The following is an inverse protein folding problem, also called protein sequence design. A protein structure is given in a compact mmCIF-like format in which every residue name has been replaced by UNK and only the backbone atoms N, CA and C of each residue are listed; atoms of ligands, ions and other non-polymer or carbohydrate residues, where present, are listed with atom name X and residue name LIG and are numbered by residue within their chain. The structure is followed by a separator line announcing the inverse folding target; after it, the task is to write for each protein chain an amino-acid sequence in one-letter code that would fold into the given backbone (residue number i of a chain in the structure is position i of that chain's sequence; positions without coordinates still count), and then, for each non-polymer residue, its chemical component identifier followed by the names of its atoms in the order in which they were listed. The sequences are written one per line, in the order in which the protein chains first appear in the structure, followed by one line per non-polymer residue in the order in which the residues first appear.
data_IF_985783818725
#
_entry.id   IF_985783818725
#
_cell.length_a   1.000
_cell.length_b   1.000
_cell.length_c   1.000
_cell.angle_alpha   90.00
_cell.angle_beta   90.00
_cell.angle_gamma   90.00
#
_symmetry.space_group_name_H-M   'P 1'
#
loop_
_entity.id
_entity.type
_entity.pdbx_description
1 polymer ?
#
# COMPACT_ATOMS: atom_id res chain seq x y z
N UNK A 1 6.50 -28.69 12.49
CA UNK A 1 7.12 -29.16 10.95
C UNK A 1 7.28 -27.57 10.47
N UNK A 2 8.46 -27.20 10.64
CA UNK A 2 9.21 -25.86 10.61
C UNK A 2 9.14 -25.47 8.65
N UNK A 3 8.60 -24.88 8.64
CA UNK A 3 8.93 -24.44 6.84
C UNK A 3 10.42 -23.94 6.76
N UNK A 4 10.89 -24.29 5.84
CA UNK A 4 12.15 -24.05 4.95
C UNK A 4 12.21 -22.49 5.55
N UNK A 5 13.99 -22.31 5.52
CA UNK A 5 14.70 -20.97 5.96
C UNK A 5 14.59 -20.49 4.44
N UNK A 6 14.11 -20.88 3.39
CA UNK A 6 14.82 -20.62 1.90
C UNK A 6 14.44 -19.43 1.29
N UNK A 7 13.28 -18.93 1.60
CA UNK A 7 12.42 -17.90 0.99
C UNK A 7 12.98 -16.22 1.43
N UNK A 8 14.21 -16.37 2.36
CA UNK A 8 14.38 -15.07 2.88
C UNK A 8 15.31 -14.09 1.89
N UNK A 9 15.91 -14.66 0.70
CA UNK A 9 17.69 -14.22 0.05
C UNK A 9 17.44 -12.64 -0.53
N UNK A 10 15.47 -12.85 -1.49
CA UNK A 10 15.26 -11.72 -2.47
C UNK A 10 14.38 -10.53 -1.55
N UNK A 11 14.82 -10.59 -0.91
CA UNK A 11 13.94 -9.07 -0.33
C UNK A 11 14.71 -7.75 -0.44
N UNK A 12 14.09 -7.23 -1.30
CA UNK A 12 15.17 -5.92 -2.23
C UNK A 12 16.08 -5.02 -1.12
N UNK A 13 15.21 -4.86 0.26
CA UNK A 13 15.39 -4.21 1.16
C UNK A 13 15.76 -5.13 2.67
N UNK A 14 17.75 -4.42 2.81
CA UNK A 14 17.99 -5.63 3.96
C UNK A 14 17.20 -5.51 5.41
N UNK A 15 17.53 -6.79 5.77
CA UNK A 15 16.58 -7.15 6.85
C UNK A 15 18.00 -6.20 8.36
N UNK A 16 17.18 -5.81 9.05
CA UNK A 16 17.26 -5.26 10.31
C UNK A 16 16.24 -5.19 11.39
N UNK A 17 16.56 -5.46 12.63
CA UNK A 17 16.59 -5.89 13.86
C UNK A 17 15.09 -4.34 14.30
N UNK A 18 14.14 -5.22 14.82
CA UNK A 18 12.99 -4.67 15.74
C UNK A 18 14.25 -3.49 16.91
N UNK A 19 14.06 -2.42 16.96
CA UNK A 19 14.59 -1.95 18.64
C UNK A 19 12.72 -1.16 19.26
N UNK A 20 12.98 -1.34 19.89
CA UNK A 20 10.82 -0.04 20.62
C UNK A 20 12.32 0.87 21.25
N UNK A 21 11.50 2.31 20.31
CA UNK A 21 11.57 3.29 21.08
C UNK A 21 10.48 3.90 21.81
N UNK A 22 10.85 4.32 23.22
CA UNK A 22 9.49 4.17 24.42
C UNK A 22 9.87 5.88 23.88
N UNK A 23 7.87 6.35 23.42
CA UNK A 23 7.59 7.91 24.21
C UNK A 23 7.10 8.47 22.89
N UNK A 24 6.04 8.75 22.51
CA UNK A 24 5.21 9.44 21.54
C UNK A 24 4.07 9.09 20.95
N UNK A 25 2.50 10.33 21.69
CA UNK A 25 1.72 9.70 21.26
C UNK A 25 0.80 8.68 20.46
N UNK A 26 0.55 8.33 21.37
CA UNK A 26 -0.32 6.65 20.35
C UNK A 26 -1.49 7.01 19.93
N UNK A 27 -1.39 7.48 18.61
CA UNK A 27 -2.43 7.38 17.62
C UNK A 27 -2.75 6.11 16.98
N UNK A 28 -3.36 5.21 17.69
CA UNK A 28 -3.38 3.91 17.49
C UNK A 28 -4.94 4.19 16.84
N UNK A 29 -5.39 4.54 15.66
CA UNK A 29 -7.06 4.27 14.81
C UNK A 29 -6.82 3.27 14.93
N UNK A 30 -7.25 1.97 14.63
CA UNK A 30 -7.35 0.86 13.64
C UNK A 30 -8.69 0.97 12.47
N UNK A 31 -7.78 1.78 11.65
CA UNK A 31 -8.26 1.99 10.52
C UNK A 31 -7.97 0.76 9.10
N UNK A 32 -8.84 0.39 8.88
CA UNK A 32 -8.40 -1.06 7.95
C UNK A 32 -7.81 0.05 6.87
N UNK A 33 -6.96 -1.17 6.08
CA UNK A 33 -6.31 -0.02 4.93
C UNK A 33 -6.41 -1.35 3.81
N UNK A 34 -7.45 -1.20 2.71
CA UNK A 34 -7.37 -2.04 1.79
C UNK A 34 -5.86 -2.09 0.71
N UNK A 35 -5.28 -3.30 0.22
CA UNK A 35 -4.03 -3.04 -0.20
C UNK A 35 -3.95 -3.27 -1.80
N UNK A 36 -3.88 -2.69 -2.87
CA UNK A 36 -3.59 -3.19 -4.48
C UNK A 36 -1.98 -3.54 -4.53
N UNK A 37 -2.44 -4.51 -5.57
CA UNK A 37 -0.71 -4.80 -5.60
C UNK A 37 -0.58 -5.69 -7.19
N UNK A 38 0.61 -5.90 -7.64
CA UNK A 38 0.62 -7.17 -8.46
C UNK A 38 0.44 -8.85 -7.74
N UNK A 39 -0.48 -9.13 -8.22
CA UNK A 39 -0.97 -10.75 -7.75
C UNK A 39 0.04 -11.62 -7.81
N UNK A 40 0.61 -11.67 -9.29
CA UNK A 40 1.69 -12.76 -9.90
C UNK A 40 3.35 -12.01 -8.91
N UNK A 41 3.96 -11.17 -9.52
CA UNK A 41 5.31 -10.60 -9.36
C UNK A 41 5.17 -10.08 -7.21
N UNK A 42 4.38 -9.62 -6.79
CA UNK A 42 4.71 -8.60 -5.75
C UNK A 42 3.90 -9.34 -4.54
N UNK A 43 3.08 -10.44 -4.69
CA UNK A 43 2.57 -10.82 -3.42
C UNK A 43 3.13 -11.20 -2.01
N UNK A 44 4.65 -11.33 -2.73
CA UNK A 44 5.62 -12.01 -1.61
C UNK A 44 5.44 -10.42 -0.61
N UNK A 45 5.45 -9.20 -1.01
CA UNK A 45 5.46 -7.97 -0.27
C UNK A 45 4.38 -7.71 0.39
N UNK A 46 3.57 -8.37 -0.19
CA UNK A 46 2.14 -8.73 0.49
C UNK A 46 2.29 -9.53 1.88
N UNK A 47 2.55 -10.40 1.86
CA UNK A 47 3.52 -11.77 2.54
C UNK A 47 3.84 -11.41 3.81
N UNK A 48 4.92 -10.54 3.12
CA UNK A 48 5.85 -9.62 4.57
C UNK A 48 5.06 -8.78 5.16
N UNK A 49 4.14 -7.73 4.77
CA UNK A 49 3.34 -7.33 5.35
C UNK A 49 2.45 -7.43 6.36
N UNK A 50 2.08 -8.86 6.29
CA UNK A 50 0.82 -10.06 6.82
C UNK A 50 2.20 -9.86 8.06
N UNK A 51 3.52 -10.45 7.89
CA UNK A 51 4.19 -10.55 8.95
C UNK A 51 4.20 -9.53 10.11
N UNK A 52 4.20 -8.13 9.60
CA UNK A 52 4.03 -6.97 10.58
C UNK A 52 3.31 -6.82 11.49
N UNK A 53 1.44 -7.58 10.89
CA UNK A 53 0.81 -7.53 11.72
C UNK A 53 0.61 -8.39 12.54
N UNK A 54 1.28 -9.17 13.02
CA UNK A 54 1.74 -10.07 14.19
C UNK A 54 2.11 -9.70 14.92
N UNK A 55 2.90 -8.80 14.96
CA UNK A 55 4.21 -8.14 16.08
C UNK A 55 3.41 -6.37 16.31
N UNK A 56 3.22 -5.57 15.57
CA UNK A 56 2.50 -4.28 15.55
C UNK A 56 0.94 -3.62 15.37
N UNK A 57 0.16 -4.73 15.56
CA UNK A 57 -1.69 -3.97 15.79
C UNK A 57 -2.04 -3.50 14.52
N UNK A 58 -1.37 -3.60 13.36
CA UNK A 58 -1.99 -3.09 12.23
C UNK A 58 -3.09 -3.59 11.18
N UNK A 59 -4.04 -3.51 11.19
CA UNK A 59 -5.20 -4.28 10.43
C UNK A 59 -5.24 -3.61 9.08
N UNK A 60 -4.81 -4.43 8.63
CA UNK A 60 -4.84 -4.62 6.82
C UNK A 60 -6.29 -5.43 6.45
N UNK A 61 -7.05 -4.68 5.97
CA UNK A 61 -8.49 -5.73 5.24
C UNK A 61 -7.29 -6.54 4.20
N UNK A 62 -7.74 -7.81 3.62
CA UNK A 62 -6.66 -8.44 3.21
C UNK A 62 -7.12 -9.31 2.49
N UNK A 63 -7.72 -8.89 1.03
CA UNK A 63 -8.18 -10.28 0.41
C UNK A 63 -6.89 -10.19 -1.32
N UNK A 64 -6.70 -10.95 -1.09
CA UNK A 64 -5.69 -11.56 -2.64
C UNK A 64 -6.18 -11.16 -3.90
N UNK A 65 -5.41 -10.60 -4.63
CA UNK A 65 -5.60 -10.50 -6.54
C UNK A 65 -5.61 -11.88 -6.93
N UNK A 66 -4.68 -12.73 -5.83
CA UNK A 66 -4.90 -14.15 -6.65
C UNK A 66 -6.19 -15.07 -6.01
N UNK A 67 -6.85 -14.76 -5.23
CA UNK A 67 -8.14 -15.00 -4.54
C UNK A 67 -9.05 -14.26 -5.75
N UNK A 68 -8.90 -13.25 -6.10
CA UNK A 68 -9.32 -13.04 -7.90
C UNK A 68 -9.56 -14.08 -8.67
N UNK A 69 -8.28 -14.50 -9.20
CA UNK A 69 -8.42 -15.32 -10.55
C UNK A 69 -9.15 -16.84 -9.58
N UNK A 70 -8.97 -17.01 -8.67
CA UNK A 70 -9.59 -17.90 -8.12
C UNK A 70 -10.91 -18.41 -8.18
N UNK A 71 -11.61 -16.61 -7.77
CA UNK A 71 -12.47 -16.33 -7.62
C UNK A 71 -13.47 -16.18 -8.98
N UNK A 72 -12.59 -15.88 -10.18
CA UNK A 72 -13.25 -15.97 -11.82
C UNK A 72 -13.36 -17.10 -12.03
N UNK A 73 -11.88 -18.31 -12.09
CA UNK A 73 -12.25 -19.70 -12.19
C UNK A 73 -13.14 -20.55 -12.01
N UNK A 74 -13.56 -19.69 -10.68
CA UNK A 74 -14.61 -20.73 -10.03
C UNK A 74 -16.31 -20.46 -10.29
N UNK A 75 -16.29 -20.31 -11.75
CA UNK A 75 -17.58 -19.49 -12.65
C UNK A 75 -18.34 -18.04 -11.40
N UNK A 76 -17.84 -17.57 -10.43
CA UNK A 76 -17.99 -16.37 -10.73
C UNK A 76 -17.89 -14.92 -11.94
N UNK A 77 -18.79 -14.25 -12.12
CA UNK A 77 -18.33 -13.66 -13.26
C UNK A 77 -17.60 -12.09 -12.61
N UNK A 78 -16.51 -11.14 -13.56
CA UNK A 78 -15.83 -10.65 -13.51
C UNK A 78 -16.64 -9.63 -12.46
N UNK A 79 -18.02 -9.33 -12.97
CA UNK A 79 -19.11 -8.13 -11.87
C UNK A 79 -19.16 -8.56 -10.62
N UNK A 80 -19.43 -9.84 -10.37
CA UNK A 80 -19.32 -9.99 -8.67
C UNK A 80 -18.08 -9.79 -8.59
N UNK A 81 -16.77 -10.37 -9.19
CA UNK A 81 -15.69 -9.97 -8.30
C UNK A 81 -15.29 -8.49 -7.78
N UNK A 82 -15.58 -7.66 -9.04
CA UNK A 82 -15.55 -6.00 -9.32
C UNK A 82 -16.58 -5.52 -7.84
N UNK A 83 -17.58 -6.06 -7.49
CA UNK A 83 -18.91 -5.43 -6.38
C UNK A 83 -18.34 -5.64 -5.20
N UNK A 84 -17.72 -7.08 -5.07
CA UNK A 84 -17.27 -7.43 -3.72
C UNK A 84 -16.06 -6.63 -3.12
N UNK A 85 -15.05 -6.42 -3.79
CA UNK A 85 -13.63 -5.32 -4.32
C UNK A 85 -13.83 -4.35 -3.61
N UNK A 86 -15.18 -3.53 -4.47
CA UNK A 86 -15.91 -2.12 -4.08
C UNK A 86 -15.98 -2.18 -2.82
N UNK A 87 -17.05 -3.10 -2.20
CA UNK A 87 -17.81 -2.97 -0.88
C UNK A 87 -17.03 -3.06 0.10
N UNK A 88 -15.84 -3.81 -0.06
CA UNK A 88 -14.70 -3.97 0.73
C UNK A 88 -13.38 -2.48 1.12
N UNK A 89 -13.39 -1.97 -0.21
CA UNK A 89 -12.87 -0.89 -0.74
C UNK A 89 -13.43 0.45 0.37
N UNK A 90 -14.48 0.49 0.17
CA UNK A 90 -15.54 1.43 0.95
C UNK A 90 -15.72 1.24 2.26
N UNK A 91 -15.24 0.28 2.71
CA UNK A 91 -14.85 -0.21 4.27
C UNK A 91 -13.53 0.39 4.87
N UNK A 92 -12.75 0.82 3.91
CA UNK A 92 -11.33 1.34 4.15
C UNK A 92 -11.07 2.40 4.42
N UNK A 93 -10.53 3.11 5.84
CA UNK A 93 -9.91 4.59 5.64
C UNK A 93 -8.95 5.08 4.99
N UNK A 94 -8.10 4.25 4.16
CA UNK A 94 -7.29 4.64 3.28
C UNK A 94 -6.67 3.26 2.18
N UNK A 95 -5.80 3.53 1.68
CA UNK A 95 -5.66 2.68 0.12
C UNK A 95 -4.13 2.42 -0.08
N UNK A 96 -3.49 1.28 0.31
CA UNK A 96 -2.23 0.96 -0.18
C UNK A 96 -1.59 0.95 -1.45
N UNK A 97 -0.85 1.43 -2.25
CA UNK A 97 -0.42 0.29 -3.65
C UNK A 97 0.61 0.10 -3.54
N UNK A 98 1.07 -1.18 -3.85
CA UNK A 98 2.57 -1.81 -3.75
C UNK A 98 2.75 -1.24 -5.63
N UNK A 99 4.15 -0.64 -5.80
CA UNK A 99 4.36 -0.30 -6.96
C UNK A 99 5.76 -1.05 -7.03
N UNK A 100 5.76 -2.24 -7.62
CA UNK A 100 6.64 -2.68 -8.21
C UNK A 100 6.93 -2.71 -9.75
N UNK A 101 7.87 -3.51 -10.49
CA UNK A 101 8.09 -3.23 -11.73
C UNK A 101 7.67 -3.32 -12.50
N UNK A 102 6.37 -4.09 -12.65
CA UNK A 102 5.57 -4.18 -13.28
C UNK A 102 4.19 -3.61 -13.13
N UNK A 103 3.88 -3.04 -12.36
CA UNK A 103 2.80 -2.44 -11.70
C UNK A 103 2.01 -1.39 -12.37
N UNK A 104 3.04 -0.37 -13.09
CA UNK A 104 2.53 0.62 -14.22
C UNK A 104 1.63 -0.06 -15.21
N UNK A 105 2.02 -1.35 -15.60
CA UNK A 105 1.38 -1.81 -16.97
C UNK A 105 0.13 -2.72 -16.63
N UNK A 106 -0.54 -3.02 -15.52
CA UNK A 106 -1.58 -3.81 -14.68
C UNK A 106 -2.38 -2.84 -14.95
N UNK A 107 -3.52 -3.07 -16.22
CA UNK A 107 -4.65 -2.67 -16.51
C UNK A 107 -5.96 -2.76 -16.37
N UNK A 108 -6.25 -4.45 -15.75
CA UNK A 108 -7.57 -4.71 -15.70
C UNK A 108 -7.84 -4.51 -14.46
N UNK A 109 -7.44 -5.21 -13.65
CA UNK A 109 -7.61 -5.15 -11.80
C UNK A 109 -6.81 -3.93 -11.23
N UNK A 110 -5.79 -3.47 -11.09
CA UNK A 110 -4.86 -2.47 -10.17
C UNK A 110 -5.20 -1.25 -10.71
N UNK A 111 -5.22 -0.96 -12.00
CA UNK A 111 -5.90 0.50 -12.55
C UNK A 111 -7.26 0.53 -12.29
N UNK A 112 -8.29 -0.32 -12.23
CA UNK A 112 -9.66 -0.14 -11.66
C UNK A 112 -9.80 0.12 -10.16
N UNK A 113 -8.73 -0.59 -9.43
CA UNK A 113 -8.89 -0.65 -8.24
C UNK A 113 -8.47 1.42 -7.75
N UNK A 114 -7.11 1.31 -8.67
CA UNK A 114 -6.85 2.86 -8.07
C UNK A 114 -8.40 4.03 -8.76
N UNK A 115 -8.94 3.35 -9.70
CA UNK A 115 -9.94 4.54 -10.23
C UNK A 115 -11.06 4.22 -9.13
N UNK A 116 -11.26 3.21 -8.76
CA UNK A 116 -12.47 2.65 -7.57
C UNK A 116 -12.27 3.73 -6.27
N UNK A 117 -10.46 3.73 -6.13
CA UNK A 117 -10.24 4.38 -4.63
C UNK A 117 -10.27 5.94 -5.08
N UNK A 118 -10.21 6.53 -6.00
CA UNK A 118 -10.05 8.23 -6.42
C UNK A 118 -11.72 8.67 -6.32
N UNK A 119 -12.95 7.08 -7.10
CA UNK A 119 -14.24 7.54 -7.50
C UNK A 119 -14.53 7.64 -5.95
N UNK A 120 -13.93 7.50 -4.54
CA UNK A 120 -14.36 6.74 -3.71
C UNK A 120 -14.38 7.97 -2.40
N UNK A 121 -13.33 8.67 -2.86
CA UNK A 121 -12.29 9.87 -2.46
C UNK A 121 -11.38 9.50 -1.05
N UNK A 122 -10.79 7.94 -1.73
CA UNK A 122 -10.07 7.68 -0.66
C UNK A 122 -8.70 7.86 -0.42
N UNK A 123 -8.03 8.25 0.92
CA UNK A 123 -6.43 8.61 0.52
C UNK A 123 -5.55 7.76 -0.14
N UNK A 124 -4.81 7.66 -0.77
CA UNK A 124 -4.10 6.73 -1.55
C UNK A 124 -2.60 7.02 -0.97
N UNK A 125 -1.92 5.78 -0.70
CA UNK A 125 -0.73 5.88 -0.40
C UNK A 125 0.17 4.77 -1.12
N UNK A 126 1.13 5.04 -2.01
CA UNK A 126 2.31 4.77 -2.46
C UNK A 126 3.42 4.37 -2.10
N UNK A 127 3.56 2.97 -1.89
CA UNK A 127 4.68 2.54 -1.19
C UNK A 127 5.29 1.89 -2.46
N UNK A 128 6.44 1.93 -2.83
CA UNK A 128 8.11 1.60 -3.63
C UNK A 128 8.31 0.55 -3.51
N UNK A 129 8.08 -0.28 -3.93
CA UNK A 129 8.77 -2.33 -3.42
C UNK A 129 10.64 -1.75 -3.97
N UNK A 130 10.62 -1.29 -5.14
CA UNK A 130 12.42 -0.54 -4.54
C UNK A 130 13.00 0.21 -3.27
N UNK A 131 11.80 0.28 -2.82
CA UNK A 131 12.82 1.28 -1.47
C UNK A 131 12.99 2.84 -1.61
N UNK A 132 12.66 3.21 -3.03
CA UNK A 132 12.71 4.77 -3.64
C UNK A 132 11.57 5.44 -2.73
N UNK A 133 12.36 6.73 -2.81
CA UNK A 133 11.60 7.94 -1.97
C UNK A 133 10.22 8.87 -2.73
N UNK A 134 10.02 8.93 -2.39
CA UNK A 134 9.04 10.32 -3.46
C UNK A 134 8.39 8.88 -4.96
N UNK A 135 8.09 9.82 -5.57
CA UNK A 135 7.20 9.22 -6.45
C UNK A 135 8.46 8.19 -7.83
N UNK A 136 7.91 7.18 -8.05
CA UNK A 136 8.47 5.92 -9.34
C UNK A 136 8.18 6.54 -10.09
N UNK A 137 8.58 7.49 -10.76
CA UNK A 137 8.05 7.89 -12.25
C UNK A 137 8.18 6.84 -13.12
N UNK A 138 8.98 5.84 -13.42
CA UNK A 138 9.48 4.58 -13.86
C UNK A 138 8.26 3.14 -13.57
N UNK A 139 7.54 3.32 -12.48
CA UNK A 139 7.18 2.05 -12.09
C UNK A 139 5.30 2.60 -11.48
N UNK A 140 5.53 3.75 -10.91
CA UNK A 140 3.98 3.96 -10.59
C UNK A 140 3.27 4.17 -11.98
N UNK A 141 1.94 3.75 -12.15
CA UNK A 141 0.78 4.20 -12.69
C UNK A 141 0.64 5.36 -13.31
N UNK A 142 0.49 6.21 -14.42
CA UNK A 142 0.24 7.35 -13.94
C UNK A 142 -0.88 7.81 -13.59
N UNK A 143 -2.28 6.96 -13.13
CA UNK A 143 -3.32 7.81 -12.72
C UNK A 143 -3.01 7.50 -11.27
N UNK A 144 -1.81 7.33 -10.15
CA UNK A 144 -1.42 7.25 -9.26
C UNK A 144 -0.54 8.07 -8.55
N UNK A 145 0.26 8.45 -9.46
CA UNK A 145 1.74 9.65 -10.36
C UNK A 145 0.99 10.86 -9.99
N UNK A 146 -0.62 11.02 -10.68
CA UNK A 146 -0.61 12.28 -11.10
C UNK A 146 -1.65 13.01 -9.87
N UNK A 147 -1.91 11.89 -9.39
CA UNK A 147 -3.33 12.04 -8.12
C UNK A 147 -2.60 12.22 -6.88
N UNK A 148 -3.48 12.95 -5.73
CA UNK A 148 -3.24 13.35 -4.56
C UNK A 148 -3.10 12.33 -3.80
N UNK A 149 -2.04 11.91 -3.62
CA UNK A 149 -1.41 10.43 -2.97
C UNK A 149 0.35 10.59 -2.20
N UNK A 150 0.48 9.97 -1.20
CA UNK A 150 1.44 10.47 -0.58
C UNK A 150 2.75 9.07 -1.24
N UNK A 151 3.82 9.31 -1.38
CA UNK A 151 4.54 7.62 -1.87
C UNK A 151 5.40 7.67 -0.99
N UNK A 152 5.74 6.39 -0.59
CA UNK A 152 7.08 6.20 0.84
C UNK A 152 7.75 4.91 0.17
N UNK A 153 9.23 4.50 0.81
CA UNK A 153 9.41 3.62 0.13
C UNK A 153 9.08 2.30 1.28
N UNK A 154 9.19 0.97 0.69
CA UNK A 154 8.94 -0.45 1.30
C UNK A 154 9.70 -0.63 2.92
N UNK A 155 8.90 0.24 3.91
CA UNK A 155 9.99 0.14 4.73
C UNK A 155 8.91 0.41 5.95
N UNK A 156 8.60 -0.61 7.17
CA UNK A 156 8.01 -0.73 8.27
C UNK A 156 7.36 0.55 8.79
N UNK A 157 8.48 1.61 9.10
CA UNK A 157 8.56 2.64 9.81
C UNK A 157 7.86 3.62 8.63
N UNK A 158 8.18 3.94 7.75
CA UNK A 158 7.55 4.76 6.57
C UNK A 158 5.94 4.37 6.31
N UNK A 159 5.84 3.03 6.43
CA UNK A 159 4.48 2.46 5.87
C UNK A 159 3.73 3.30 7.08
N UNK A 160 3.71 2.68 8.23
CA UNK A 160 3.09 3.12 9.54
C UNK A 160 3.04 4.19 9.71
N UNK A 161 4.56 5.36 9.44
CA UNK A 161 3.99 6.75 9.89
C UNK A 161 3.05 7.25 8.76
N UNK A 162 2.77 6.86 7.50
CA UNK A 162 1.85 7.05 6.16
C UNK A 162 0.58 6.58 6.95
N UNK A 163 -0.14 5.47 7.04
CA UNK A 163 -0.84 5.31 7.96
C UNK A 163 -1.57 5.70 8.86
N UNK A 164 -0.48 6.39 9.77
CA UNK A 164 -1.17 6.97 11.40
C UNK A 164 -1.17 8.70 10.54
N UNK A 165 -1.00 9.19 9.72
CA UNK A 165 -0.40 10.80 9.18
C UNK A 165 -1.26 10.85 8.25
N UNK A 166 -1.51 10.08 6.80
CA UNK A 166 -1.85 10.19 5.54
C UNK A 166 -3.30 10.41 5.59
N UNK A 167 -4.02 9.76 5.92
CA UNK A 167 -5.53 10.11 5.75
C UNK A 167 -6.23 11.16 6.31
N UNK A 168 -5.75 11.46 7.56
CA UNK A 168 -6.11 12.87 7.95
C UNK A 168 -5.83 13.89 7.36
N UNK A 169 -4.46 13.76 6.91
CA UNK A 169 -4.02 14.73 6.39
C UNK A 169 -5.14 14.92 4.85
N UNK A 170 -5.30 13.88 4.01
CA UNK A 170 -5.51 14.19 2.84
C UNK A 170 -7.18 14.27 3.20
N UNK A 171 -8.10 14.32 3.98
CA UNK A 171 -9.13 14.55 4.51
C UNK A 171 -9.25 16.34 4.72
N UNK A 172 -8.26 16.79 5.02
CA UNK A 172 -8.07 18.04 5.38
C UNK A 172 -7.57 19.36 4.27
N UNK A 173 -7.14 18.34 2.81
CA UNK A 173 -7.12 19.10 2.10
C UNK A 173 -8.11 19.54 1.09
N UNK A 174 -8.07 20.62 0.31
CA UNK A 174 -9.46 21.21 -0.24
C UNK A 174 -8.88 20.67 -1.79
N UNK A 175 -10.23 20.99 -2.54
CA UNK A 175 -10.37 20.59 -4.01
C UNK A 175 -8.69 20.81 -4.99
N UNK A 176 -8.49 22.25 -4.83
CA UNK A 176 -7.46 22.80 -5.17
C UNK A 176 -5.83 22.33 -4.92
N UNK A 177 -5.96 21.56 -3.29
CA UNK A 177 -4.61 21.21 -2.76
C UNK A 177 -4.61 20.02 -3.52
N UNK A 178 -5.24 19.10 -3.42
CA UNK A 178 -5.87 17.63 -4.01
C UNK A 178 -5.53 17.77 -5.53
N UNK A 179 -5.85 19.09 -6.68
CA UNK A 179 -5.32 19.50 -7.85
C UNK A 179 -4.01 19.07 -7.84
N UNK A 180 -3.32 19.82 -6.76
CA UNK A 180 -1.79 19.75 -7.25
C UNK A 180 -1.07 18.25 -7.58
N UNK A 181 -1.89 17.42 -7.63
CA UNK A 181 -0.96 15.95 -7.43
C UNK A 181 -0.43 15.31 -6.74
N UNK A 182 0.75 14.09 -6.71
CA UNK A 182 1.38 13.97 -5.78
C UNK A 182 1.98 14.65 -4.57
N UNK A 183 1.90 13.90 -3.26
CA UNK A 183 2.31 14.55 -2.24
C UNK A 183 3.88 13.70 -1.75
N UNK A 184 4.71 14.38 -0.78
CA UNK A 184 5.80 13.66 -0.53
C UNK A 184 6.03 14.60 0.96
N UNK A 185 6.46 13.80 1.96
CA UNK A 185 7.03 14.50 3.03
C UNK A 185 8.44 14.70 2.97
N UNK A 186 8.75 15.57 3.96
CA UNK A 186 9.69 16.10 4.27
C UNK A 186 11.09 15.35 4.30
N UNK A 187 11.94 16.03 3.52
CA UNK A 187 13.40 15.03 3.32
C UNK A 187 13.96 14.57 4.09
N UNK A 188 13.98 14.66 5.23
CA UNK A 188 14.17 14.24 6.50
C UNK A 188 13.82 13.32 7.14
N UNK A 189 12.45 12.85 6.69
CA UNK A 189 11.95 11.86 7.04
C UNK A 189 12.30 10.21 6.06
N UNK A 190 12.75 10.94 4.77
CA UNK A 190 12.57 10.14 3.90
C UNK A 190 14.43 9.60 3.88
N UNK A 191 15.19 10.30 5.01
CA UNK A 191 16.42 10.36 5.13
C UNK A 191 17.03 9.27 6.24
N UNK A 192 15.82 9.69 7.23
CA UNK A 192 15.29 8.81 8.38
C UNK A 192 15.49 7.39 8.42
N UNK A 193 13.80 7.21 7.16
CA UNK A 193 14.09 5.29 6.53
C UNK A 193 15.14 5.03 5.83
N UNK A 194 16.01 6.23 5.00
CA UNK A 194 16.91 5.16 3.99
C UNK A 194 18.02 4.34 5.05
N UNK A 195 18.31 5.00 6.29
CA UNK A 195 19.31 4.94 7.15
C UNK A 195 18.93 3.77 7.72
N UNK A 196 17.81 3.43 8.52
CA UNK A 196 17.24 2.60 9.00
C UNK A 196 17.31 0.89 8.33
#
# INVERSE_FOLDING_TARGET
MMPSLLFLENIPCGRHEIIPREGGVEMGYKNPAYVVFDGDEDGWAYRFMRGWKANEHVEFDFRDAHDLDNMTSRAQGEQYVKRHLRDRMSQSSCIIVLVGEKTKNLYKYVRWEIELAISLDLPIIGVNLNCSNGVDKLRCPALLRDHCAVHVPFKLAAIKFALDYWPNEYHRLGDREKGQGARSYPAEKYQEWTKS
#
